data_IF_038905284462
#
_entry.id   IF_038905284462
#
_cell.length_a   1.000
_cell.length_b   1.000
_cell.length_c   1.000
_cell.angle_alpha   90.00
_cell.angle_beta   90.00
_cell.angle_gamma   90.00
#
_symmetry.space_group_name_H-M   'P 1'
#
loop_
_entity.id
_entity.type
_entity.pdbx_description
1 polymer ?
#
# COMPACT_ATOMS: atom_id res chain seq x y z
N UNK A 1 9.77 -10.32 -13.26
CA UNK A 1 9.16 -11.35 -11.66
C UNK A 1 10.59 -11.04 -11.19
N UNK A 2 11.13 -11.48 -11.09
CA UNK A 2 13.04 -11.30 -9.96
C UNK A 2 13.21 -9.77 -9.80
N UNK A 3 12.84 -9.07 -10.50
CA UNK A 3 13.23 -7.75 -10.02
C UNK A 3 12.38 -6.80 -9.69
N UNK A 4 10.66 -7.56 -9.92
CA UNK A 4 9.93 -6.81 -8.18
C UNK A 4 9.74 -7.13 -7.31
N UNK A 5 10.32 -8.71 -6.94
CA UNK A 5 10.40 -9.37 -5.71
C UNK A 5 11.76 -8.58 -4.96
N UNK A 6 12.95 -8.16 -5.75
CA UNK A 6 13.96 -7.48 -5.22
C UNK A 6 13.41 -6.02 -4.87
N UNK A 7 12.65 -5.48 -5.75
CA UNK A 7 12.39 -3.90 -5.24
C UNK A 7 11.34 -4.01 -4.43
N UNK A 8 10.64 -4.98 -3.76
CA UNK A 8 9.72 -4.90 -3.02
C UNK A 8 10.42 -5.54 -1.61
N UNK A 9 11.74 -6.51 -1.76
CA UNK A 9 12.35 -6.95 -0.58
C UNK A 9 12.87 -5.47 0.00
N UNK A 10 13.87 -4.82 -0.97
CA UNK A 10 14.76 -3.59 -0.59
C UNK A 10 13.49 -2.66 0.08
N UNK A 11 12.48 -1.99 -0.54
CA UNK A 11 11.07 -1.52 0.14
C UNK A 11 10.85 -1.43 1.76
N UNK A 12 10.38 -3.40 1.56
CA UNK A 12 9.93 -3.70 2.93
C UNK A 12 10.69 -3.41 4.46
N UNK A 13 12.22 -3.59 3.29
CA UNK A 13 13.79 -3.49 4.65
C UNK A 13 13.67 -2.25 5.34
N UNK A 14 13.56 -1.42 4.22
CA UNK A 14 13.11 0.49 4.60
C UNK A 14 11.95 0.63 5.64
N UNK A 15 10.84 -0.38 4.94
CA UNK A 15 9.59 0.30 5.90
C UNK A 15 9.95 -0.54 7.28
N UNK A 16 10.69 -1.70 7.28
CA UNK A 16 10.46 -2.32 8.85
C UNK A 16 11.64 -1.54 9.70
N UNK A 17 12.70 -0.51 9.22
CA UNK A 17 13.50 -0.17 9.64
C UNK A 17 13.17 1.36 10.38
N UNK A 18 12.33 2.02 9.33
CA UNK A 18 11.19 2.96 9.82
C UNK A 18 10.27 2.72 11.11
N UNK A 19 9.70 1.75 10.90
CA UNK A 19 9.22 0.97 12.24
C UNK A 19 9.74 0.50 13.65
N UNK A 20 10.98 0.24 13.11
CA UNK A 20 11.64 -0.15 14.68
C UNK A 20 12.07 1.15 14.96
N UNK A 21 12.14 2.55 14.18
CA UNK A 21 13.09 3.79 14.80
C UNK A 21 12.00 4.28 15.37
N UNK A 22 10.55 3.54 14.82
CA UNK A 22 8.94 4.53 15.73
C UNK A 22 8.66 3.89 17.05
N UNK A 23 9.28 2.38 16.90
CA UNK A 23 8.65 2.02 18.42
C UNK A 23 10.33 1.95 19.42
N UNK A 24 11.44 2.06 18.75
CA UNK A 24 12.55 2.01 19.81
C UNK A 24 13.41 2.33 19.51
N UNK A 25 13.48 4.12 18.94
CA UNK A 25 14.15 5.02 18.50
C UNK A 25 15.99 5.27 19.44
N UNK A 26 15.56 5.08 20.22
CA UNK A 26 16.77 4.86 20.92
C UNK A 26 17.59 3.69 21.29
N UNK A 27 17.60 2.50 20.50
CA UNK A 27 18.47 1.45 20.16
C UNK A 27 18.56 1.00 18.78
N UNK A 28 17.46 1.70 18.00
CA UNK A 28 17.52 1.38 16.17
C UNK A 28 18.75 2.09 15.44
N UNK A 29 20.20 1.85 16.31
CA UNK A 29 21.38 2.19 15.83
C UNK A 29 21.60 0.63 14.86
N UNK A 30 22.23 0.92 13.51
CA UNK A 30 22.32 0.04 12.50
C UNK A 30 23.30 -0.77 13.01
N UNK A 31 24.41 -0.09 13.85
CA UNK A 31 25.36 -0.66 14.52
C UNK A 31 25.40 -1.62 15.73
N UNK A 32 24.17 -1.23 16.13
CA UNK A 32 24.01 -1.85 17.82
C UNK A 32 24.34 -3.55 17.65
N UNK A 33 24.86 -4.27 18.02
CA UNK A 33 25.00 -5.85 17.77
C UNK A 33 24.14 -6.29 19.27
N UNK A 34 23.62 -5.85 20.01
CA UNK A 34 23.02 -5.89 21.29
C UNK A 34 21.95 -6.78 20.82
N UNK A 35 21.60 -8.25 21.73
CA UNK A 35 20.54 -9.18 21.22
C UNK A 35 19.24 -8.55 21.45
N UNK A 36 19.01 -7.48 22.14
CA UNK A 36 17.86 -6.86 22.22
C UNK A 36 17.04 -6.20 20.88
N UNK A 37 18.45 -5.50 20.09
CA UNK A 37 17.88 -4.48 18.87
C UNK A 37 18.12 -5.92 18.22
N UNK A 38 18.57 -6.91 18.18
CA UNK A 38 18.15 -8.35 17.28
C UNK A 38 16.60 -8.82 17.27
N UNK A 39 16.56 -9.05 18.96
CA UNK A 39 15.02 -9.09 19.02
C UNK A 39 14.05 -8.02 18.62
N UNK A 40 14.16 -7.08 18.82
CA UNK A 40 12.79 -5.79 18.51
C UNK A 40 13.44 -5.93 16.76
N UNK A 41 14.14 -6.05 16.05
CA UNK A 41 13.97 -6.16 14.81
C UNK A 41 13.14 -7.42 14.02
N UNK A 42 13.78 -8.16 14.56
CA UNK A 42 12.91 -9.64 14.20
C UNK A 42 11.61 -9.36 14.47
N UNK A 43 10.93 -8.97 15.94
CA UNK A 43 9.60 -8.58 16.31
C UNK A 43 8.97 -7.69 15.17
N UNK A 44 9.84 -6.85 15.01
CA UNK A 44 9.10 -5.85 13.61
C UNK A 44 8.51 -6.47 11.98
N UNK A 45 9.90 -7.57 11.68
CA UNK A 45 9.93 -8.22 10.78
C UNK A 45 8.83 -9.36 10.90
N UNK A 46 8.87 -9.96 12.07
CA UNK A 46 7.26 -10.95 11.76
C UNK A 46 5.99 -10.69 11.67
N UNK A 47 5.81 -8.87 12.96
CA UNK A 47 4.83 -8.90 12.84
C UNK A 47 4.11 -8.30 11.34
N UNK A 48 5.19 -7.46 10.68
CA UNK A 48 5.21 -6.99 9.36
C UNK A 48 3.74 -7.81 8.81
N UNK A 49 5.40 -8.81 8.62
CA UNK A 49 4.55 -10.74 7.60
C UNK A 49 3.12 -11.24 7.87
N UNK A 50 3.28 -10.97 9.04
CA UNK A 50 2.24 -12.00 9.65
C UNK A 50 0.60 -10.77 9.49
N UNK A 51 0.81 -9.58 9.21
CA UNK A 51 -0.04 -8.53 9.16
C UNK A 51 -0.41 -8.57 7.62
N UNK A 52 0.50 -8.73 6.74
CA UNK A 52 0.61 -8.88 5.37
C UNK A 52 0.17 -10.17 5.11
N UNK A 53 0.22 -11.26 5.96
CA UNK A 53 -0.09 -12.99 5.39
C UNK A 53 -1.79 -12.79 5.83
N UNK A 54 -2.21 -12.29 7.29
CA UNK A 54 -3.46 -11.84 7.77
C UNK A 54 -4.70 -11.04 6.79
N UNK A 55 -3.87 -9.61 5.99
CA UNK A 55 -4.55 -9.38 4.64
C UNK A 55 -4.76 -9.91 3.93
N UNK A 56 -3.97 -10.24 3.06
CA UNK A 56 -3.93 -11.22 2.10
C UNK A 56 -4.59 -12.25 2.22
N UNK A 57 -5.20 -12.68 3.37
CA UNK A 57 -6.26 -13.83 3.48
C UNK A 57 -8.14 -12.83 3.87
N UNK A 58 -7.57 -12.17 4.15
CA UNK A 58 -8.57 -11.76 5.01
C UNK A 58 -9.46 -10.71 3.78
N UNK A 59 -8.97 -10.20 2.64
CA UNK A 59 -9.56 -9.42 1.75
C UNK A 59 -9.47 -10.55 -0.01
N UNK A 60 -10.70 -10.89 0.17
CA UNK A 60 -10.59 -11.76 -0.92
C UNK A 60 -10.21 -11.29 -2.39
N UNK A 61 -10.33 -9.84 -2.61
CA UNK A 61 -9.75 -9.28 -3.51
C UNK A 61 -8.07 -8.48 -3.67
N UNK A 62 -7.51 -8.92 -2.31
CA UNK A 62 -6.61 -8.45 -2.11
C UNK A 62 -5.57 -7.97 -3.39
N UNK A 63 -5.75 -8.67 -4.42
CA UNK A 63 -4.20 -8.29 -5.17
C UNK A 63 -5.30 -7.06 -6.37
N UNK A 64 -6.41 -7.34 -6.69
CA UNK A 64 -6.49 -5.67 -7.09
C UNK A 64 -6.98 -4.84 -6.26
N UNK A 65 -7.55 -4.51 -4.83
CA UNK A 65 -7.12 -3.80 -3.99
C UNK A 65 -5.29 -3.45 -3.62
N UNK A 66 -4.54 -3.92 -3.76
CA UNK A 66 -2.74 -3.58 -4.08
C UNK A 66 -2.65 -3.24 -5.17
N UNK A 67 -3.09 -2.78 -6.44
CA UNK A 67 -2.82 -2.60 -7.91
C UNK A 67 -3.23 -1.21 -7.79
N UNK A 68 -5.15 -1.31 -7.19
CA UNK A 68 -5.43 0.01 -6.57
C UNK A 68 -4.46 1.02 -6.13
N UNK A 69 -4.30 0.68 -5.21
CA UNK A 69 -3.18 1.36 -3.97
C UNK A 69 -2.24 1.66 -4.85
N UNK A 70 -1.35 0.64 -5.38
CA UNK A 70 -0.14 0.64 -6.11
C UNK A 70 -0.04 1.83 -7.32
N UNK A 71 -1.43 1.90 -8.01
CA UNK A 71 -1.69 3.15 -9.26
C UNK A 71 -1.71 4.02 -8.19
N UNK A 72 -2.15 4.32 -7.67
CA UNK A 72 -2.81 5.35 -6.90
C UNK A 72 -1.89 6.15 -5.94
N UNK A 73 -0.87 5.37 -4.68
CA UNK A 73 -0.33 5.94 -3.91
C UNK A 73 1.50 6.22 -4.59
N UNK A 74 1.36 5.09 -5.82
CA UNK A 74 3.18 5.48 -6.01
C UNK A 74 3.25 6.00 -6.79
N UNK A 75 2.40 7.07 -7.69
CA UNK A 75 2.58 7.83 -8.35
C UNK A 75 2.71 9.31 -7.52
N UNK A 76 1.78 9.51 -6.43
CA UNK A 76 1.71 10.48 -5.78
C UNK A 76 3.12 10.69 -4.90
N UNK A 77 3.74 9.23 -4.37
CA UNK A 77 4.64 9.00 -3.60
C UNK A 77 6.06 9.49 -4.12
N UNK A 78 6.15 8.49 -5.18
CA UNK A 78 7.70 8.35 -5.70
C UNK A 78 7.63 10.15 -6.51
N UNK A 79 6.69 10.18 -7.52
CA UNK A 79 6.86 11.36 -8.13
C UNK A 79 6.48 12.81 -7.62
N UNK A 80 5.06 12.83 -7.43
CA UNK A 80 4.86 14.20 -7.13
C UNK A 80 5.34 15.00 -5.66
N UNK A 81 5.51 13.53 -4.83
CA UNK A 81 5.72 14.50 -3.07
C UNK A 81 7.50 14.94 -3.97
N UNK A 82 8.45 14.36 -4.35
CA UNK A 82 9.96 14.43 -4.77
C UNK A 82 10.13 15.65 -5.42
N UNK A 83 9.26 15.87 -6.68
CA UNK A 83 8.99 17.07 -7.66
C UNK A 83 8.54 18.32 -7.09
N UNK A 84 7.62 18.08 -6.38
CA UNK A 84 6.94 18.80 -5.55
C UNK A 84 7.98 19.91 -4.09
N UNK A 85 8.90 18.53 -3.50
CA UNK A 85 9.82 19.09 -2.92
C UNK A 85 11.17 19.45 -3.52
N UNK A 86 11.38 18.93 -4.94
CA UNK A 86 12.75 19.98 -5.31
C UNK A 86 12.03 21.21 -5.74
N UNK A 87 10.99 21.32 -6.20
CA UNK A 87 10.43 23.00 -6.78
C UNK A 87 10.11 23.60 -5.21
N UNK A 88 10.04 23.40 -4.73
CA UNK A 88 10.20 24.12 -2.87
C UNK A 88 11.32 24.63 -2.86
N UNK A 89 12.07 23.47 -2.93
CA UNK A 89 13.86 24.00 -2.49
C UNK A 89 14.25 24.91 -3.34
N UNK A 90 13.77 24.59 -4.79
CA UNK A 90 14.51 25.42 -5.85
C UNK A 90 14.36 27.16 -5.63
N UNK A 91 12.88 27.30 -5.18
CA UNK A 91 12.17 28.74 -4.70
C UNK A 91 12.97 29.54 -3.49
N UNK A 92 13.62 28.14 -2.44
CA UNK A 92 13.54 28.56 -1.41
C UNK A 92 15.32 29.13 -1.46
N UNK A 93 15.88 28.52 -2.63
CA UNK A 93 17.17 28.53 -2.60
C UNK A 93 17.62 30.30 -3.41
N UNK A 94 18.33 31.17 -2.40
CA UNK A 94 18.82 31.95 -2.97
C UNK A 94 20.01 32.43 -4.13
N UNK A 95 20.35 31.10 -3.80
CA UNK A 95 21.81 30.53 -4.49
C UNK A 95 21.28 30.13 -6.05
N UNK A 96 22.06 31.22 -7.06
CA UNK A 96 21.73 31.03 -8.47
C UNK A 96 21.96 29.66 -9.25
N UNK A 97 23.24 28.83 -8.78
CA UNK A 97 23.16 27.42 -9.10
C UNK A 97 22.48 26.74 -9.01
N UNK A 98 21.08 26.95 -8.28
CA UNK A 98 19.29 26.11 -8.36
C UNK A 98 18.76 26.21 -8.92
N UNK A 99 19.13 27.41 -9.63
CA UNK A 99 17.71 27.64 -10.61
C UNK A 99 18.17 26.77 -11.52
N UNK A 100 16.32 26.37 -11.99
CA UNK A 100 16.13 25.20 -13.07
C UNK A 100 16.33 25.30 -14.03
N UNK A 101 17.06 24.69 -14.68
CA UNK A 101 17.67 25.14 -16.42
C UNK A 101 15.88 24.87 -17.38
N UNK A 102 15.95 24.89 -18.70
CA UNK A 102 14.90 25.02 -19.46
C UNK A 102 14.97 23.34 -19.35
N UNK A 103 15.88 23.00 -19.54
CA UNK A 103 15.86 21.01 -20.06
C UNK A 103 15.01 20.62 -18.80
N UNK A 104 15.35 20.71 -17.54
CA UNK A 104 15.32 20.24 -16.52
C UNK A 104 13.90 20.79 -16.12
N UNK A 105 13.23 21.59 -15.91
CA UNK A 105 11.95 22.31 -16.38
C UNK A 105 11.03 21.25 -17.04
N UNK A 106 11.29 21.51 -18.39
CA UNK A 106 10.73 20.69 -19.26
C UNK A 106 10.90 18.86 -18.73
N UNK A 107 11.86 18.44 -18.41
CA UNK A 107 11.57 17.03 -18.02
C UNK A 107 10.88 16.75 -16.53
N UNK A 108 10.83 17.38 -15.77
CA UNK A 108 10.24 17.57 -14.57
C UNK A 108 8.31 17.98 -14.85
N UNK A 109 7.95 18.77 -16.22
CA UNK A 109 6.65 18.71 -16.63
C UNK A 109 6.22 17.69 -17.19
N UNK A 110 7.48 16.89 -17.64
CA UNK A 110 7.06 15.45 -18.36
C UNK A 110 7.08 14.49 -17.58
N UNK A 111 7.83 14.34 -16.57
CA UNK A 111 7.38 13.50 -15.58
C UNK A 111 6.18 13.72 -14.58
N UNK A 112 5.67 14.29 -14.60
CA UNK A 112 4.96 14.98 -13.84
C UNK A 112 3.42 14.74 -14.31
N UNK A 113 3.48 14.98 -16.00
CA UNK A 113 2.28 14.86 -16.91
C UNK A 113 1.88 13.30 -16.67
N UNK A 114 3.15 12.20 -16.66
CA UNK A 114 3.83 11.02 -17.06
C UNK A 114 2.69 10.46 -15.88
N UNK A 115 3.16 11.08 -14.53
CA UNK A 115 2.57 10.60 -13.19
C UNK A 115 1.03 10.45 -13.33
N UNK A 116 0.76 11.64 -12.93
CA UNK A 116 -0.57 11.86 -13.67
C UNK A 116 -1.50 10.92 -14.36
N UNK A 117 -1.10 10.36 -15.50
CA UNK A 117 -1.88 9.74 -16.32
C UNK A 117 -1.84 8.57 -15.96
N UNK A 118 -0.34 7.93 -15.44
CA UNK A 118 -0.47 6.65 -14.33
C UNK A 118 -1.26 6.73 -13.67
N UNK A 119 -1.66 7.17 -12.73
CA UNK A 119 -2.44 8.00 -11.56
C UNK A 119 -3.56 7.52 -12.13
N UNK A 120 -4.26 8.36 -13.03
CA UNK A 120 -5.67 8.70 -13.45
C UNK A 120 -6.15 7.19 -14.32
N UNK A 121 -4.95 6.45 -15.41
CA UNK A 121 -5.77 5.37 -15.79
C UNK A 121 -5.01 4.16 -15.33
N UNK A 122 -4.57 3.73 -14.60
CA UNK A 122 -4.09 2.80 -13.83
C UNK A 122 -5.20 3.13 -12.58
N UNK A 123 -5.48 3.90 -11.98
CA UNK A 123 -6.46 4.07 -10.48
C UNK A 123 -8.13 3.10 -11.69
N UNK A 124 -8.32 4.47 -12.46
CA UNK A 124 -9.31 3.92 -13.07
C UNK A 124 -9.52 2.15 -13.35
N UNK A 125 -8.46 1.98 -14.35
CA UNK A 125 -8.89 0.34 -14.63
C UNK A 125 -8.59 -0.32 -13.65
N UNK A 126 -7.50 -0.27 -12.13
CA UNK A 126 -7.90 -1.46 -11.28
C UNK A 126 -9.55 -1.02 -10.54
N UNK A 127 -9.78 -0.09 -10.68
CA UNK A 127 -11.09 0.10 -9.76
C UNK A 127 -12.33 -0.63 -10.99
N UNK A 128 -12.35 -0.53 -12.14
CA UNK A 128 -13.36 -0.37 -13.22
C UNK A 128 -12.94 -2.47 -13.22
N UNK A 129 -11.84 -3.12 -12.66
CA UNK A 129 -11.86 -4.42 -12.43
C UNK A 129 -12.49 -5.24 -10.81
N UNK A 130 -12.05 -4.15 -10.07
CA UNK A 130 -12.56 -4.49 -8.90
C UNK A 130 -14.24 -4.43 -9.46
N UNK A 131 -14.97 -3.62 -9.72
CA UNK A 131 -16.39 -3.22 -10.02
C UNK A 131 -16.99 -4.68 -10.92
N UNK A 132 -16.57 -4.73 -12.10
CA UNK A 132 -16.52 -5.76 -13.16
C UNK A 132 -16.72 -7.14 -11.99
N UNK A 133 -15.60 -7.25 -11.02
CA UNK A 133 -15.76 -8.68 -10.34
C UNK A 133 -16.57 -8.65 -9.00
N UNK A 134 -17.61 -7.46 -8.96
CA UNK A 134 -18.39 -7.84 -8.00
C UNK A 134 -19.36 -8.99 -7.58
N UNK A 135 -19.96 -9.50 -8.62
CA UNK A 135 -20.77 -10.42 -8.58
C UNK A 135 -19.79 -11.92 -8.09
N UNK A 136 -18.60 -11.68 -8.20
CA UNK A 136 -17.77 -12.80 -7.95
C UNK A 136 -16.91 -12.86 -6.77
N UNK A 137 -16.51 -11.95 -6.52
CA UNK A 137 -15.99 -11.55 -4.71
C UNK A 137 -17.02 -11.19 -3.98
N UNK A 138 -18.45 -11.25 -4.45
CA UNK A 138 -19.38 -10.69 -3.19
C UNK A 138 -19.12 -9.56 -3.05
N UNK A 139 -20.76 -8.69 -2.39
CA UNK A 139 -20.34 -7.62 -1.85
C UNK A 139 -19.20 -7.04 -0.57
N UNK A 140 -18.58 -6.11 -0.52
CA UNK A 140 -17.41 -6.22 0.93
C UNK A 140 -19.09 -6.33 1.98
N UNK A 141 -18.90 -7.18 2.89
CA UNK A 141 -19.64 -7.27 4.41
C UNK A 141 -20.76 -8.09 3.95
N UNK A 142 -20.81 -8.72 2.42
CA UNK A 142 -21.44 -9.98 2.58
C UNK A 142 -21.36 -11.55 2.87
N UNK A 143 -22.68 -11.91 3.75
CA UNK A 143 -22.18 -13.16 4.39
C UNK A 143 -22.10 -14.18 3.09
N UNK A 144 -20.90 -14.49 2.68
CA UNK A 144 -20.03 -15.50 2.09
C UNK A 144 -20.29 -16.95 2.45
N UNK A 145 -21.29 -17.42 2.19
CA UNK A 145 -21.56 -19.15 2.72
C UNK A 145 -20.78 -19.70 1.78
N UNK A 146 -20.68 -19.50 0.41
CA UNK A 146 -20.34 -20.46 -0.59
C UNK A 146 -18.77 -20.88 -0.64
N UNK A 147 -18.31 -21.87 -0.17
CA UNK A 147 -17.19 -22.45 0.05
C UNK A 147 -16.49 -22.76 0.78
N UNK A 148 -16.18 -21.75 1.80
CA UNK A 148 -15.30 -22.08 3.07
C UNK A 148 -16.19 -23.12 4.14
N UNK A 149 -14.98 -23.72 4.22
CA UNK A 149 -15.26 -24.92 5.11
C UNK A 149 -15.98 -24.85 6.55
N UNK A 150 -17.62 -25.32 6.49
CA UNK A 150 -18.04 -25.32 8.21
C UNK A 150 -18.38 -23.82 8.51
N UNK A 151 -17.47 -22.78 8.98
CA UNK A 151 -18.07 -21.54 9.34
C UNK A 151 -19.46 -21.06 9.05
N UNK A 152 -20.09 -21.10 8.19
CA UNK A 152 -21.65 -20.77 7.71
C UNK A 152 -22.86 -21.26 8.42
N UNK A 153 -22.70 -21.50 9.86
CA UNK A 153 -23.45 -21.20 10.26
C UNK A 153 -24.33 -20.11 10.56
N UNK A 154 -25.45 -19.72 9.63
CA UNK A 154 -25.98 -18.28 9.78
C UNK A 154 -26.67 -18.96 11.29
N UNK A 155 -26.50 -18.26 12.02
CA UNK A 155 -27.34 -18.19 13.57
C UNK A 155 -27.66 -17.20 13.72
N UNK A 156 -29.18 -16.93 13.80
CA UNK A 156 -29.87 -16.46 13.67
C UNK A 156 -30.25 -15.72 14.82
N UNK A 157 -29.23 -15.21 15.90
CA UNK A 157 -28.76 -15.11 16.89
C UNK A 157 -28.01 -14.06 17.50
N UNK A 158 -26.90 -13.60 16.06
CA UNK A 158 -25.95 -12.87 16.20
C UNK A 158 -26.40 -11.27 15.72
N UNK A 159 -25.78 -10.26 16.53
CA UNK A 159 -26.41 -9.10 16.46
C UNK A 159 -25.64 -8.61 15.26
N UNK A 160 -26.57 -7.84 14.23
CA UNK A 160 -25.79 -6.95 12.88
C UNK A 160 -26.13 -7.87 11.94
N UNK A 161 -27.13 -9.27 11.87
CA UNK A 161 -27.45 -10.17 10.85
C UNK A 161 -28.91 -10.20 10.45
N UNK A 162 -29.73 -9.24 10.48
CA UNK A 162 -30.82 -8.43 10.26
C UNK A 162 -30.93 -9.04 8.73
N UNK A 163 -30.15 -8.45 7.82
CA UNK A 163 -30.20 -8.53 6.18
C UNK A 163 -30.63 -10.22 6.11
N UNK A 164 -30.14 -11.49 6.32
CA UNK A 164 -30.19 -12.69 5.96
C UNK A 164 -31.72 -13.28 5.83
N UNK A 165 -32.78 -12.82 6.69
CA UNK A 165 -33.57 -13.36 6.18
C UNK A 165 -34.93 -12.78 5.02
N UNK A 166 -33.89 -11.77 4.53
CA UNK A 166 -35.16 -11.58 3.32
C UNK A 166 -34.91 -12.17 2.38
N UNK A 167 -34.31 -12.85 1.68
CA UNK A 167 -34.17 -14.35 0.62
C UNK A 167 -34.68 -15.34 0.63
N UNK A 168 -35.16 -15.83 1.59
CA UNK A 168 -36.08 -16.96 2.06
C UNK A 168 -37.61 -17.13 1.38
N UNK A 169 -37.95 -15.96 1.04
CA UNK A 169 -39.34 -16.15 0.43
C UNK A 169 -39.30 -16.02 -1.39
#
# INVERSE_FOLDING_TARGET
VIHMLISYLIKGVVFCSSLQRLFDGAYASPTDARARSWVSWNAVVISTVACAWLFANLIPFFTEAVDLVGASVCPLSCWIIPIGMYLRCSWDAEDEKLRIGFLEGVLLVVELALALILMIFGTSSAAQRIVSGWQDFGFPFACHCQGLWSTCECSSGRIGMEYCNLTAT
#
